data_IF_563021850699
#
_entry.id   IF_563021850699
#
_cell.length_a   1.000
_cell.length_b   1.000
_cell.length_c   1.000
_cell.angle_alpha   90.00
_cell.angle_beta   90.00
_cell.angle_gamma   90.00
#
_symmetry.space_group_name_H-M   'P 1'
#
loop_
_entity.id
_entity.type
_entity.pdbx_description
1 polymer ?
#
# COMPACT_ATOMS: atom_id res chain seq x y z
N UNK A 1 -5.19 1.01 -13.21
CA UNK A 1 -5.64 0.08 -12.87
C UNK A 1 -5.59 -0.75 -11.46
N UNK A 2 -6.69 -0.66 -11.29
CA UNK A 2 -6.82 -0.80 -9.62
C UNK A 2 -7.47 -2.45 -9.11
N UNK A 3 -6.95 -2.84 -7.97
CA UNK A 3 -7.93 -4.88 -8.09
C UNK A 3 -7.41 -4.76 -6.37
N UNK A 4 -8.33 -5.47 -5.82
CA UNK A 4 -7.90 -6.24 -4.83
C UNK A 4 -7.32 -7.68 -4.29
N UNK A 5 -6.99 -8.12 -5.63
CA UNK A 5 -6.51 -9.29 -5.09
C UNK A 5 -5.10 -9.37 -5.49
N UNK A 6 -4.27 -10.10 -4.94
CA UNK A 6 -2.26 -9.77 -5.34
C UNK A 6 -2.51 -10.99 -5.67
N UNK A 7 -0.89 -11.22 -6.68
CA UNK A 7 -0.41 -12.53 -7.16
C UNK A 7 1.02 -12.55 -7.07
N UNK A 8 1.49 -13.75 -6.57
CA UNK A 8 2.84 -13.55 -6.33
C UNK A 8 3.59 -14.89 -7.86
N UNK A 9 4.80 -14.49 -8.48
CA UNK A 9 5.29 -14.91 -9.57
C UNK A 9 6.69 -14.99 -9.35
N UNK A 10 7.54 -16.26 -9.74
CA UNK A 10 9.04 -16.20 -9.51
C UNK A 10 9.84 -15.16 -10.56
N UNK A 11 10.91 -14.75 -9.82
CA UNK A 11 11.40 -13.35 -10.34
C UNK A 11 12.37 -14.09 -11.55
N UNK A 12 12.64 -15.43 -11.44
CA UNK A 12 13.31 -16.35 -12.67
C UNK A 12 12.51 -16.38 -13.39
N UNK A 13 11.35 -16.61 -13.91
CA UNK A 13 10.52 -16.37 -14.74
C UNK A 13 10.03 -15.13 -15.55
N UNK A 14 10.27 -13.76 -14.86
CA UNK A 14 9.84 -12.75 -15.39
C UNK A 14 11.39 -12.03 -15.87
N UNK A 15 12.70 -12.40 -15.50
CA UNK A 15 13.87 -12.47 -16.23
C UNK A 15 13.95 -13.01 -17.19
N UNK A 16 13.35 -14.06 -17.40
CA UNK A 16 14.07 -15.05 -18.64
C UNK A 16 12.62 -14.01 -20.03
N UNK A 17 13.50 -13.30 -20.58
CA UNK A 17 13.07 -12.72 -22.05
C UNK A 17 12.67 -13.49 -22.54
N UNK A 18 13.33 -15.20 -23.39
CA UNK A 18 12.55 -15.48 -24.45
C UNK A 18 10.96 -16.39 -24.09
N UNK A 19 10.90 -16.59 -22.79
CA UNK A 19 9.21 -16.77 -22.58
C UNK A 19 8.34 -16.12 -23.11
N UNK A 20 8.63 -14.45 -22.67
CA UNK A 20 7.45 -13.35 -23.60
C UNK A 20 7.36 -13.46 -25.21
N UNK A 21 8.77 -13.80 -25.72
CA UNK A 21 8.13 -13.85 -26.81
C UNK A 21 7.64 -14.42 -27.70
N UNK A 22 7.42 -15.97 -27.53
CA UNK A 22 6.81 -17.04 -27.99
C UNK A 22 5.63 -17.72 -27.41
N UNK A 23 5.21 -17.88 -26.25
CA UNK A 23 4.47 -19.14 -25.52
C UNK A 23 3.91 -18.17 -24.11
N UNK A 24 3.52 -16.82 -24.36
CA UNK A 24 2.97 -15.73 -23.06
C UNK A 24 2.14 -16.68 -22.07
N UNK A 25 1.06 -17.19 -23.04
CA UNK A 25 -0.11 -17.60 -22.45
C UNK A 25 -0.04 -19.22 -21.95
N UNK A 26 1.18 -19.67 -22.26
CA UNK A 26 1.53 -20.78 -21.48
C UNK A 26 2.07 -20.86 -19.77
N UNK A 27 2.79 -19.16 -19.19
CA UNK A 27 3.25 -18.93 -18.71
C UNK A 27 2.09 -18.28 -17.96
N UNK A 28 0.88 -18.15 -18.31
CA UNK A 28 0.03 -17.17 -17.68
C UNK A 28 -0.21 -18.11 -16.01
N UNK A 29 -0.10 -19.32 -16.35
CA UNK A 29 -0.15 -20.01 -15.04
C UNK A 29 0.85 -19.69 -13.70
N UNK A 30 1.42 -19.16 -14.40
CA UNK A 30 3.03 -19.09 -13.08
C UNK A 30 2.24 -17.77 -11.89
N UNK A 31 1.37 -16.56 -12.83
CA UNK A 31 0.49 -15.74 -12.31
C UNK A 31 -0.43 -16.25 -11.11
N UNK A 32 0.20 -16.73 -9.45
CA UNK A 32 -0.74 -17.40 -8.77
C UNK A 32 -1.17 -16.19 -7.82
N UNK A 33 -2.95 -16.38 -8.04
CA UNK A 33 -3.46 -15.70 -7.32
C UNK A 33 -2.69 -15.87 -5.47
N UNK A 34 -3.04 -15.06 -4.60
CA UNK A 34 -2.15 -15.35 -3.20
C UNK A 34 -3.34 -15.41 -2.45
N UNK A 35 -4.45 -14.33 -2.70
CA UNK A 35 -5.19 -13.63 -1.93
C UNK A 35 -6.33 -12.17 -2.07
N UNK A 36 -6.97 -11.96 -1.65
CA UNK A 36 -7.75 -10.54 -1.42
C UNK A 36 -7.48 -9.84 -0.33
N UNK A 37 -7.44 -8.62 -0.16
CA UNK A 37 -7.82 -7.71 0.78
C UNK A 37 -9.11 -7.19 0.91
N UNK A 38 -10.48 -7.67 0.47
CA UNK A 38 -11.87 -7.63 1.07
C UNK A 38 -12.13 -6.50 0.41
N UNK A 39 -13.38 -6.54 0.54
CA UNK A 39 -14.49 -5.35 0.40
C UNK A 39 -13.79 -3.77 0.09
N UNK A 40 -14.67 -3.44 -1.43
CA UNK A 40 -13.66 -1.83 -1.30
C UNK A 40 -11.84 -1.98 -0.96
N UNK A 41 -11.43 -2.26 -1.25
CA UNK A 41 -9.87 -2.56 -0.67
C UNK A 41 -8.83 -3.04 -2.06
N UNK A 42 -9.57 -1.91 -3.04
CA UNK A 42 -8.83 -2.09 -4.33
C UNK A 42 -7.62 -1.12 -3.91
N UNK A 43 -6.35 -1.70 -4.07
CA UNK A 43 -4.87 -1.85 -4.48
C UNK A 43 -4.25 -0.69 -5.78
N UNK A 44 -4.15 0.83 -6.10
CA UNK A 44 -4.05 0.82 -7.41
C UNK A 44 -1.89 0.81 -7.16
N UNK A 45 -1.53 0.99 -6.14
CA UNK A 45 0.23 0.90 -6.23
C UNK A 45 0.39 0.36 -4.77
N UNK A 46 1.59 -0.41 -4.61
CA UNK A 46 2.20 -1.21 -3.72
C UNK A 46 3.49 -1.14 -3.27
N UNK A 47 4.40 -0.83 -2.62
CA UNK A 47 5.66 -0.61 -2.47
C UNK A 47 6.12 -1.51 -1.22
N UNK A 48 7.16 -2.65 -1.37
CA UNK A 48 8.23 -3.09 -0.97
C UNK A 48 9.31 -2.26 0.04
N UNK A 49 9.63 -2.42 1.63
CA UNK A 49 10.74 -2.21 2.03
C UNK A 49 11.54 -3.43 2.39
N UNK A 50 12.89 -3.08 2.54
CA UNK A 50 14.11 -3.91 2.64
C UNK A 50 13.92 -4.96 3.67
N UNK A 51 13.10 -5.03 4.86
CA UNK A 51 12.92 -5.72 5.79
C UNK A 51 11.31 -6.88 5.32
N UNK A 52 10.90 -6.86 4.29
CA UNK A 52 10.18 -6.97 3.69
C UNK A 52 8.96 -7.12 3.98
N UNK A 53 8.35 -5.65 4.07
CA UNK A 53 6.60 -5.07 4.63
C UNK A 53 6.35 -4.32 3.65
N UNK A 54 5.13 -4.90 2.67
CA UNK A 54 4.43 -4.57 1.69
C UNK A 54 3.61 -3.75 2.52
N UNK A 55 3.46 -2.38 1.93
CA UNK A 55 2.34 -1.46 1.91
C UNK A 55 2.03 -1.14 0.38
N UNK A 56 0.53 -0.96 1.13
CA UNK A 56 0.06 -0.94 -0.35
C UNK A 56 -1.48 0.37 -0.27
N UNK A 57 -1.52 0.94 -1.25
CA UNK A 57 -2.83 1.55 -1.06
C UNK A 57 -4.46 1.05 -1.16
N UNK A 58 -5.32 1.92 -0.59
CA UNK A 58 -6.77 1.29 -0.87
C UNK A 58 -7.61 2.42 -1.11
N UNK A 59 -7.67 2.98 -2.55
CA UNK A 59 -8.41 3.65 -3.09
C UNK A 59 -9.58 4.26 -2.97
N UNK A 60 -10.73 2.83 -2.19
CA UNK A 60 -12.16 3.15 -2.36
C UNK A 60 -12.50 3.23 -0.65
N UNK A 61 -10.71 3.35 0.21
CA UNK A 61 -11.16 3.30 1.55
C UNK A 61 -10.33 4.77 1.97
N UNK A 62 -9.90 5.61 1.39
CA UNK A 62 -8.82 6.52 1.98
C UNK A 62 -8.10 6.12 2.66
N UNK A 63 -7.39 5.03 2.73
CA UNK A 63 -6.43 4.58 3.39
C UNK A 63 -5.12 3.70 3.00
N UNK A 64 -4.48 3.54 3.69
CA UNK A 64 -2.83 3.05 3.22
C UNK A 64 -3.11 1.51 3.76
N UNK A 65 -2.47 0.38 3.33
CA UNK A 65 -2.80 -0.83 4.61
C UNK A 65 -0.84 -1.58 4.46
N UNK A 66 -1.07 -2.14 5.16
CA UNK A 66 0.64 -3.10 5.30
C UNK A 66 0.07 -4.70 5.58
N UNK A 67 1.62 -5.09 5.19
CA UNK A 67 1.78 -6.69 5.34
C UNK A 67 3.13 -7.23 5.35
N UNK A 68 3.25 -8.38 6.21
CA UNK A 68 4.65 -8.13 6.39
C UNK A 68 4.46 -9.94 5.30
N UNK A 69 5.41 -10.15 4.64
CA UNK A 69 5.45 -10.74 3.18
C UNK A 69 6.20 -12.20 3.76
N UNK A 70 6.63 -12.36 5.34
CA UNK A 70 6.88 -13.32 5.54
C UNK A 70 5.38 -14.45 6.18
N UNK A 71 4.74 -13.51 6.36
CA UNK A 71 3.41 -13.99 6.76
C UNK A 71 2.18 -14.25 5.61
N UNK A 72 1.64 -16.11 5.80
CA UNK A 72 0.82 -15.96 4.69
C UNK A 72 -0.16 -14.92 4.61
N UNK A 73 -0.81 -14.48 3.24
CA UNK A 73 -1.59 -13.43 2.58
C UNK A 73 -2.78 -13.81 2.97
N UNK A 74 -3.26 -13.41 4.42
CA UNK A 74 -4.64 -13.20 4.76
C UNK A 74 -5.00 -12.18 5.44
N UNK A 75 -6.66 -12.32 5.07
CA UNK A 75 -7.43 -10.98 5.77
C UNK A 75 -6.58 -10.70 7.49
N UNK A 76 -5.99 -11.46 8.07
CA UNK A 76 -5.88 -11.58 9.81
C UNK A 76 -4.45 -11.11 9.70
N UNK A 77 -3.84 -10.98 8.75
CA UNK A 77 -2.29 -10.55 8.49
C UNK A 77 -1.89 -9.18 7.73
N UNK A 78 -3.37 -8.77 7.27
CA UNK A 78 -3.26 -7.37 6.44
C UNK A 78 -3.37 -6.57 7.65
N UNK A 79 -2.23 -5.21 7.64
CA UNK A 79 -2.95 -4.00 8.81
C UNK A 79 -3.80 -3.15 7.56
N UNK A 80 -4.79 -2.08 8.30
CA UNK A 80 -4.94 -0.99 7.82
C UNK A 80 -4.74 0.06 8.68
N UNK A 81 -4.42 1.02 8.62
CA UNK A 81 -3.97 2.48 9.12
C UNK A 81 -5.62 3.34 9.57
N UNK A 82 -6.45 2.98 9.82
CA UNK A 82 -7.67 3.21 9.89
C UNK A 82 -7.43 4.81 10.43
N UNK A 83 -7.30 6.01 9.88
CA UNK A 83 -7.04 7.21 10.66
C UNK A 83 -8.29 7.72 11.11
N UNK A 84 -8.57 7.28 12.31
CA UNK A 84 -9.99 7.80 12.85
C UNK A 84 -9.87 9.45 13.23
N UNK A 85 -8.71 9.69 13.30
CA UNK A 85 -8.76 11.43 14.25
C UNK A 85 -8.61 12.42 13.11
N UNK A 86 -7.81 11.84 11.53
CA UNK A 86 -7.42 13.01 10.52
C UNK A 86 -8.28 12.54 9.18
N UNK A 87 -9.54 12.19 9.28
CA UNK A 87 -10.51 11.72 8.40
C UNK A 87 -10.07 11.96 6.47
N UNK A 88 -9.79 13.81 6.86
CA UNK A 88 -9.55 14.11 5.56
C UNK A 88 -8.09 14.09 4.94
N UNK A 89 -7.15 13.69 5.75
CA UNK A 89 -5.92 13.15 5.32
C UNK A 89 -5.30 12.68 4.23
N UNK A 90 -5.75 11.64 3.76
CA UNK A 90 -5.56 10.53 2.95
C UNK A 90 -6.81 10.91 1.95
N UNK A 91 -7.14 11.24 0.78
CA UNK A 91 -8.23 11.34 0.49
C UNK A 91 -7.57 10.71 -1.10
N UNK A 92 -8.33 9.63 -1.69
CA UNK A 92 -7.56 9.06 -3.47
C UNK A 92 -6.19 8.68 -3.14
N UNK A 93 -5.40 7.40 -2.52
CA UNK A 93 -3.98 7.30 -2.39
C UNK A 93 -4.08 6.63 -3.60
N UNK A 94 -3.45 7.77 -4.94
CA UNK A 94 -2.80 7.26 -6.35
C UNK A 94 -1.69 6.53 -5.98
N UNK A 95 -0.47 6.91 -5.74
CA UNK A 95 0.86 6.38 -5.81
C UNK A 95 1.67 6.08 -4.59
N UNK A 96 2.38 5.36 -4.28
CA UNK A 96 3.19 5.14 -2.78
C UNK A 96 4.70 4.33 -3.21
N UNK A 97 5.51 4.77 -2.86
CA UNK A 97 6.57 4.64 -2.89
C UNK A 97 7.57 4.22 -1.85
N UNK A 98 8.19 3.16 -1.46
CA UNK A 98 9.18 3.18 -0.75
C UNK A 98 10.84 3.70 -0.62
N UNK A 99 11.53 4.74 0.09
CA UNK A 99 12.71 4.75 -0.66
C UNK A 99 13.85 4.10 -0.12
N UNK A 100 15.09 4.67 -0.45
CA UNK A 100 16.09 3.19 -0.65
C UNK A 100 17.43 3.86 1.06
N UNK A 101 16.55 5.02 1.99
CA UNK A 101 17.75 5.74 2.66
C UNK A 101 17.96 4.29 3.96
N UNK A 102 19.17 4.61 4.92
CA UNK A 102 19.07 4.24 6.02
C UNK A 102 17.94 3.60 6.58
N UNK A 103 17.17 4.83 7.26
CA UNK A 103 16.12 4.76 7.94
C UNK A 103 14.75 4.70 7.23
N UNK A 104 14.15 4.00 6.18
CA UNK A 104 13.37 3.93 4.81
C UNK A 104 12.31 4.75 5.57
N UNK A 105 11.99 5.27 4.33
CA UNK A 105 10.27 5.39 4.89
C UNK A 105 9.51 5.62 3.42
N UNK A 106 7.89 5.64 3.69
CA UNK A 106 6.70 5.03 2.42
C UNK A 106 6.51 6.79 2.51
N UNK A 107 6.66 7.17 1.40
CA UNK A 107 5.72 8.31 0.82
C UNK A 107 4.38 8.13 0.13
N UNK A 108 3.64 8.44 -0.02
CA UNK A 108 2.36 8.28 -0.49
C UNK A 108 2.12 9.97 -1.37
N UNK A 109 1.23 10.10 -2.35
CA UNK A 109 0.35 10.84 -2.83
C UNK A 109 -1.05 10.72 -2.68
N UNK A 110 -1.75 11.46 -2.11
CA UNK A 110 -3.00 11.55 -1.94
C UNK A 110 -3.68 13.11 -2.93
N UNK A 111 -4.85 12.97 -3.37
CA UNK A 111 -5.37 13.70 -4.28
C UNK A 111 -6.77 13.43 -3.97
N UNK A 112 -7.50 14.37 -4.99
CA UNK A 112 -8.85 14.68 -5.20
C UNK A 112 -9.45 14.17 -6.22
N UNK A 113 -8.87 13.42 -7.32
CA UNK A 113 -9.36 13.19 -8.94
C UNK A 113 -10.66 12.80 -8.70
N UNK A 114 -11.18 11.96 -8.15
CA UNK A 114 -12.96 11.42 -8.28
C UNK A 114 -13.74 12.68 -8.15
N UNK A 115 -13.23 13.79 -7.20
CA UNK A 115 -13.81 15.21 -7.03
C UNK A 115 -13.40 16.13 -9.07
N UNK A 116 -12.14 15.44 -9.26
CA UNK A 116 -12.20 16.70 -10.39
C UNK A 116 -12.66 15.79 -11.69
N UNK A 117 -12.94 14.77 -11.71
CA UNK A 117 -13.87 14.18 -12.89
C UNK A 117 -15.50 13.78 -13.06
N UNK A 118 -15.82 14.64 -11.54
CA UNK A 118 -17.31 14.46 -11.69
C UNK A 118 -17.84 15.81 -11.05
N UNK A 119 -17.25 16.73 -10.40
CA UNK A 119 -17.18 17.87 -10.22
C UNK A 119 -16.55 19.26 -10.28
N UNK A 120 -16.94 20.49 -9.91
CA UNK A 120 -15.55 21.20 -9.92
C UNK A 120 -14.74 21.20 -8.34
N UNK A 121 -13.54 20.76 -8.63
CA UNK A 121 -12.54 21.21 -7.84
C UNK A 121 -12.38 22.73 -6.81
N UNK A 122 -12.14 22.40 -5.74
CA UNK A 122 -12.66 24.02 -5.17
C UNK A 122 -11.24 24.47 -4.53
N UNK A 123 -10.37 25.21 -5.28
CA UNK A 123 -9.17 25.77 -5.31
C UNK A 123 -8.73 26.51 -4.48
N UNK A 124 -10.05 26.59 -3.16
CA UNK A 124 -9.53 27.03 -1.80
C UNK A 124 -8.96 26.12 -0.94
N UNK A 125 -9.13 24.93 -1.19
CA UNK A 125 -8.44 24.21 -0.74
C UNK A 125 -7.05 23.35 -0.84
N UNK A 126 -6.67 22.45 0.19
CA UNK A 126 -5.80 21.53 -0.44
C UNK A 126 -6.23 20.56 -0.78
N UNK A 127 -5.79 20.18 -2.51
CA UNK A 127 -6.58 19.16 -3.51
C UNK A 127 -5.74 18.06 -3.49
N UNK A 128 -4.02 18.24 -3.70
CA UNK A 128 -2.95 17.26 -3.56
C UNK A 128 -1.88 17.15 -2.23
N UNK A 129 -1.34 16.79 -2.03
CA UNK A 129 -1.11 16.38 -0.90
C UNK A 129 0.41 14.96 -1.17
N UNK A 130 1.52 15.60 -0.55
CA UNK A 130 3.22 14.27 -0.79
C UNK A 130 2.62 14.46 0.93
N UNK A 131 2.72 13.23 1.41
CA UNK A 131 2.81 12.46 2.73
C UNK A 131 4.31 11.68 2.95
N UNK A 132 5.01 11.90 4.07
CA UNK A 132 5.92 10.98 4.28
C UNK A 132 5.81 10.24 5.57
N UNK A 133 6.09 9.20 6.04
CA UNK A 133 5.98 8.68 7.21
C UNK A 133 7.04 7.21 7.32
N UNK A 134 7.84 7.67 8.11
CA UNK A 134 9.13 6.77 8.90
C UNK A 134 8.68 4.96 8.83
N UNK A 135 8.86 4.39 8.15
CA UNK A 135 8.51 2.92 8.41
C UNK A 135 8.78 2.29 9.78
N UNK A 136 9.69 2.32 10.72
CA UNK A 136 9.77 1.76 11.51
C UNK A 136 8.82 2.45 12.32
N UNK A 137 8.42 3.69 12.20
CA UNK A 137 7.27 4.38 13.45
C UNK A 137 6.00 4.18 13.04
N UNK A 138 5.29 3.81 11.99
CA UNK A 138 4.38 2.99 11.17
C UNK A 138 3.65 2.15 11.75
N UNK A 139 4.76 0.91 11.92
CA UNK A 139 4.48 -0.46 12.13
C UNK A 139 4.59 -1.09 13.20
N UNK A 140 5.11 0.04 14.05
CA UNK A 140 5.40 -0.18 15.63
C UNK A 140 4.44 -0.95 16.55
N UNK A 141 3.34 -0.22 16.15
CA UNK A 141 2.28 -1.32 16.71
C UNK A 141 0.83 -1.70 15.65
N UNK A 142 1.53 -2.27 14.59
CA UNK A 142 0.63 -3.11 13.89
C UNK A 142 1.04 -3.89 13.33
N UNK A 143 -0.19 -5.17 13.13
CA UNK A 143 -0.30 -6.59 12.44
C UNK A 143 1.05 -6.45 11.54
N UNK A 144 1.58 -5.76 10.99
CA UNK A 144 2.69 -6.24 9.97
C UNK A 144 4.25 -5.66 10.75
N UNK A 145 4.10 -5.39 12.25
CA UNK A 145 5.51 -5.85 12.81
C UNK A 145 6.24 -6.71 12.69
N UNK A 146 7.44 -7.58 12.09
CA UNK A 146 7.64 -7.95 12.38
C UNK A 146 8.41 -8.96 13.77
N UNK A 147 8.47 -7.97 14.78
CA UNK A 147 8.80 -8.16 15.86
C UNK A 147 7.39 -8.65 16.71
N UNK A 148 6.36 -8.47 16.28
CA UNK A 148 4.48 -8.65 16.47
C UNK A 148 4.70 -9.66 17.10
N UNK A 149 5.09 -10.45 18.32
CA UNK A 149 4.65 -11.71 18.46
C UNK A 149 3.07 -11.61 18.88
N UNK A 150 1.89 -11.71 17.93
CA UNK A 150 0.65 -12.21 17.89
C UNK A 150 -0.03 -11.99 19.75
N UNK A 151 0.19 -11.42 20.47
CA UNK A 151 -0.90 -11.25 21.61
C UNK A 151 -2.22 -10.94 21.00
N UNK A 152 -3.60 -11.21 20.78
CA UNK A 152 -4.51 -10.52 21.02
C UNK A 152 -5.26 -9.32 21.48
N UNK A 153 -4.51 -8.09 21.26
CA UNK A 153 -5.35 -7.07 21.96
C UNK A 153 -5.11 -5.96 20.79
N UNK A 154 -6.45 -6.03 20.33
CA UNK A 154 -7.16 -4.55 19.57
C UNK A 154 -6.07 -2.96 19.97
N UNK A 155 -5.17 -2.98 19.16
CA UNK A 155 -4.95 -1.80 19.40
C UNK A 155 -4.51 -1.17 18.06
N UNK A 156 -5.31 0.00 17.58
CA UNK A 156 -5.26 1.01 17.02
C UNK A 156 -3.81 1.50 16.64
N UNK A 157 -3.00 1.56 15.86
CA UNK A 157 -1.58 2.25 15.75
C UNK A 157 -2.25 3.43 15.43
N UNK A 158 -1.65 4.81 16.16
CA UNK A 158 -1.34 6.22 15.91
C UNK A 158 -0.14 5.90 15.13
N UNK A 159 -0.76 6.85 13.79
CA UNK A 159 0.61 7.34 12.84
C UNK A 159 0.11 9.01 12.61
N UNK A 160 1.41 9.64 12.89
CA UNK A 160 1.94 10.64 13.01
C UNK A 160 2.22 10.58 10.98
N UNK A 161 1.66 11.17 10.33
CA UNK A 161 1.66 11.05 8.76
C UNK A 161 2.47 12.47 8.86
N UNK A 162 3.34 13.25 8.03
CA UNK A 162 3.66 14.62 7.97
C UNK A 162 3.71 14.77 6.62
N UNK A 163 3.08 16.09 6.44
CA UNK A 163 3.48 16.59 5.26
C UNK A 163 4.32 16.98 4.79
N UNK A 164 4.81 16.22 3.39
CA UNK A 164 6.37 16.65 2.81
C UNK A 164 7.02 17.90 2.15
N UNK A 165 7.26 18.87 2.81
CA UNK A 165 8.19 20.22 1.82
C UNK A 165 8.64 19.49 1.16
N UNK A 166 8.32 20.60 0.17
CA UNK A 166 9.10 20.25 -1.45
C UNK A 166 9.64 21.74 -1.19
N UNK A 167 10.88 21.58 -1.84
CA UNK A 167 11.30 22.19 -1.35
C UNK A 167 12.10 22.96 -3.24
#
# INVERSE_FOLDING_TARGET
>A
MASFKEFMVPINLLLNESVWQTNTQEYAKYFIPIGDRGYNSQSSTTGVTRNGIMFFTQVHQDDIGCWDTSKPYTRAHLGKFHNLENSNLIQFPNDLKVDKEKDQNVWLISNRLPIFLYSNLDYGEVNFRILKANVNKIIRNSVCNPDNNYNNTSKSAFVLIEEGQCY
#
